data_IF_790435528747
#
_entry.id   IF_790435528747
#
_cell.length_a   1.000
_cell.length_b   1.000
_cell.length_c   1.000
_cell.angle_alpha   90.00
_cell.angle_beta   90.00
_cell.angle_gamma   90.00
#
_symmetry.space_group_name_H-M   'P 1'
#
loop_
_entity.id
_entity.type
_entity.pdbx_description
1 polymer ?
#
# COMPACT_ATOMS: atom_id res chain seq x y z
N UNK A 1 42.56 42.12 -41.96
CA UNK A 1 40.78 42.48 -42.41
C UNK A 1 40.19 40.85 -42.16
N UNK A 2 38.67 40.79 -42.23
CA UNK A 2 37.82 40.21 -42.40
C UNK A 2 37.77 38.65 -41.05
N UNK A 3 37.08 38.91 -39.74
CA UNK A 3 35.98 38.47 -39.05
C UNK A 3 35.16 37.53 -39.52
N UNK A 4 35.25 36.23 -39.02
CA UNK A 4 33.43 35.73 -39.30
C UNK A 4 32.70 36.16 -38.42
N UNK A 5 31.18 36.28 -38.47
CA UNK A 5 30.21 36.81 -37.51
C UNK A 5 29.76 35.11 -37.16
N UNK A 6 29.51 35.66 -35.86
CA UNK A 6 28.21 34.82 -34.93
C UNK A 6 27.07 35.28 -35.47
N UNK A 7 26.40 33.87 -35.95
CA UNK A 7 24.73 34.01 -36.15
C UNK A 7 24.21 33.74 -35.27
N UNK A 8 23.83 34.15 -34.24
CA UNK A 8 22.77 33.98 -33.13
C UNK A 8 21.16 34.11 -33.55
N UNK A 9 20.81 32.44 -33.45
CA UNK A 9 19.32 32.40 -34.11
C UNK A 9 18.58 32.00 -32.59
N UNK A 10 17.99 33.68 -32.27
CA UNK A 10 16.92 33.04 -31.04
C UNK A 10 15.61 32.71 -31.76
N UNK A 11 15.24 31.56 -31.16
CA UNK A 11 13.80 30.80 -31.43
C UNK A 11 13.25 31.21 -30.24
N UNK A 12 12.08 31.93 -30.86
CA UNK A 12 10.76 32.51 -29.74
C UNK A 12 9.62 31.81 -29.68
N UNK A 13 9.57 30.74 -28.89
CA UNK A 13 8.42 30.04 -29.02
C UNK A 13 7.63 30.44 -28.04
N UNK A 14 5.72 30.63 -28.36
CA UNK A 14 4.65 31.46 -27.59
C UNK A 14 4.34 30.54 -26.17
N UNK A 15 4.00 31.28 -25.34
CA UNK A 15 3.46 31.11 -24.20
C UNK A 15 1.57 30.66 -24.58
N UNK A 16 1.16 29.76 -24.76
CA UNK A 16 0.22 29.29 -25.09
C UNK A 16 -0.38 28.00 -24.11
N UNK A 17 -1.75 28.81 -23.60
CA UNK A 17 -2.69 28.11 -22.41
C UNK A 17 -3.05 26.80 -22.59
N UNK A 18 -2.62 25.47 -21.60
CA UNK A 18 -2.83 23.99 -21.53
C UNK A 18 -4.39 24.39 -20.63
N UNK A 19 -5.79 24.01 -21.61
CA UNK A 19 -6.71 23.85 -20.66
C UNK A 19 -6.59 22.88 -19.39
N UNK A 20 -7.74 22.78 -18.35
CA UNK A 20 -7.37 22.18 -17.51
C UNK A 20 -7.84 20.38 -18.13
N UNK A 21 -6.88 19.38 -17.47
CA UNK A 21 -7.80 18.06 -17.07
C UNK A 21 -9.05 18.34 -16.26
N UNK A 22 -9.84 17.14 -16.43
CA UNK A 22 -11.07 16.97 -16.23
C UNK A 22 -10.68 16.42 -15.00
N UNK A 23 -11.20 16.51 -13.36
CA UNK A 23 -10.76 16.10 -12.61
C UNK A 23 -11.36 14.73 -11.67
N UNK A 24 -10.78 13.73 -11.89
CA UNK A 24 -11.72 12.30 -12.15
C UNK A 24 -11.56 12.05 -10.13
N UNK A 25 -13.00 11.57 -10.16
CA UNK A 25 -13.09 11.52 -8.60
C UNK A 25 -12.38 10.51 -8.05
N UNK A 26 -11.95 10.94 -6.77
CA UNK A 26 -10.92 9.80 -6.06
C UNK A 26 -11.79 8.85 -5.62
N UNK A 27 -11.17 7.58 -5.93
CA UNK A 27 -11.79 6.59 -4.77
C UNK A 27 -11.00 5.71 -4.13
N UNK A 28 -12.04 5.63 -2.80
CA UNK A 28 -11.33 4.79 -2.00
C UNK A 28 -10.63 3.64 -1.34
N UNK A 29 -9.37 3.60 -1.57
CA UNK A 29 -8.35 2.47 -1.73
C UNK A 29 -8.97 1.35 -1.02
N UNK A 30 -9.60 1.33 0.39
CA UNK A 30 -9.86 0.27 0.99
C UNK A 30 -11.55 -0.68 1.47
N UNK A 31 -11.67 -1.06 -0.41
CA UNK A 31 -12.44 -2.27 -0.38
C UNK A 31 -11.56 -3.01 -1.34
N UNK A 32 -11.54 -4.45 -0.97
CA UNK A 32 -10.83 -5.87 -1.57
C UNK A 32 -11.73 -5.76 -2.87
N UNK A 33 -11.60 -5.68 -4.32
CA UNK A 33 -12.97 -6.37 -5.18
C UNK A 33 -13.56 -7.28 -4.75
N UNK A 34 -14.81 -7.43 -4.41
CA UNK A 34 -16.13 -8.47 -4.50
C UNK A 34 -16.43 -8.30 -6.12
N UNK A 35 -16.79 -9.25 -6.89
CA UNK A 35 -17.07 -10.30 -6.79
C UNK A 35 -16.39 -11.45 -7.42
N UNK A 36 -16.52 -12.90 -6.56
CA UNK A 36 -16.07 -13.89 -7.31
C UNK A 36 -16.55 -14.62 -8.56
N UNK A 37 -15.70 -14.86 -9.51
CA UNK A 37 -16.74 -15.73 -10.87
C UNK A 37 -17.10 -17.06 -10.60
N UNK A 38 -18.15 -17.41 -11.77
CA UNK A 38 -18.72 -18.20 -11.09
C UNK A 38 -17.76 -19.92 -11.44
N UNK A 39 -17.42 -20.26 -10.36
CA UNK A 39 -17.15 -21.53 -9.98
C UNK A 39 -16.72 -21.86 -8.83
N UNK A 40 -18.09 -21.97 -7.80
CA UNK A 40 -18.08 -22.43 -6.96
C UNK A 40 -18.81 -23.70 -7.05
N UNK A 41 -18.31 -24.81 -6.44
CA UNK A 41 -19.18 -25.70 -6.50
C UNK A 41 -20.50 -26.18 -6.14
N UNK A 42 -21.56 -26.59 -6.11
CA UNK A 42 -22.16 -26.86 -5.52
C UNK A 42 -22.36 -28.47 -4.46
N UNK A 43 -22.60 -28.16 -2.89
CA UNK A 43 -22.31 -28.79 -2.17
C UNK A 43 -23.76 -28.80 -0.42
N UNK A 44 -24.82 -29.58 -1.36
CA UNK A 44 -25.63 -30.33 -0.80
C UNK A 44 -25.69 -29.76 0.93
N UNK A 45 -26.81 -28.96 1.12
CA UNK A 45 -27.64 -28.58 2.23
C UNK A 45 -28.53 -27.61 2.24
N UNK A 46 -29.58 -27.89 1.36
CA UNK A 46 -30.98 -27.58 1.18
C UNK A 46 -31.94 -28.29 0.56
N UNK A 47 -32.71 -29.41 1.50
CA UNK A 47 -33.86 -29.97 1.85
C UNK A 47 -34.44 -29.50 2.60
N UNK A 48 -35.60 -29.45 2.43
CA UNK A 48 -37.13 -29.09 3.05
C UNK A 48 -36.72 -28.11 4.61
N UNK A 49 -37.65 -27.00 4.07
CA UNK A 49 -38.95 -26.24 5.11
C UNK A 49 -39.10 -25.02 4.08
N UNK A 50 -40.13 -25.04 3.13
CA UNK A 50 -41.47 -23.43 3.37
C UNK A 50 -42.05 -24.21 2.37
N UNK A 51 -43.54 -24.21 2.59
CA UNK A 51 -44.96 -24.42 2.52
C UNK A 51 -45.68 -23.51 3.76
N UNK A 52 -45.56 -22.34 3.23
CA UNK A 52 -46.86 -21.31 3.78
C UNK A 52 -48.54 -21.83 2.82
N UNK A 53 -49.14 -22.65 3.82
CA UNK A 53 -50.60 -22.62 3.40
C UNK A 53 -51.50 -20.80 3.50
N UNK A 54 -52.42 -20.95 2.25
CA UNK A 54 -53.29 -19.64 2.00
C UNK A 54 -54.66 -20.21 2.55
N UNK A 55 -55.33 -19.24 3.17
CA UNK A 55 -56.46 -18.46 2.86
C UNK A 55 -57.78 -19.25 3.35
N UNK A 56 -58.53 -18.73 4.31
CA UNK A 56 -60.12 -19.59 4.92
C UNK A 56 -60.68 -17.81 5.24
N UNK A 57 -61.93 -17.97 4.83
CA UNK A 57 -62.68 -16.39 4.78
C UNK A 57 -63.22 -16.14 6.40
N UNK A 58 -63.40 -14.64 6.51
CA UNK A 58 -63.99 -14.16 7.42
C UNK A 58 -65.75 -14.23 7.75
N UNK A 59 -66.28 -15.22 8.69
CA UNK A 59 -68.04 -15.04 8.60
C UNK A 59 -67.71 -13.77 10.55
N UNK A 60 -68.63 -13.33 10.58
CA UNK A 60 -69.32 -12.74 11.31
C UNK A 60 -70.62 -12.77 11.52
N UNK A 61 -71.03 -12.99 13.14
CA UNK A 61 -72.85 -13.35 13.14
C UNK A 61 -72.44 -12.59 14.34
N UNK A 62 -73.58 -11.27 14.13
CA UNK A 62 -73.87 -10.31 15.33
C UNK A 62 -75.44 -10.64 15.58
N UNK A 63 -76.31 -11.32 16.76
CA UNK A 63 -77.10 -10.93 17.50
C UNK A 63 -77.76 -10.36 18.58
N UNK A 64 -78.21 -9.49 18.91
CA UNK A 64 -78.78 -8.48 19.99
C UNK A 64 -79.56 -9.01 20.93
N UNK A 65 -78.77 -8.69 22.25
CA UNK A 65 -79.59 -8.86 23.81
C UNK A 65 -80.02 -7.98 24.03
N UNK A 66 -81.64 -7.75 22.98
CA UNK A 66 -83.03 -7.34 23.61
C UNK A 66 -83.76 -7.91 24.56
N UNK A 67 -84.29 -7.59 25.85
CA UNK A 67 -84.90 -8.03 26.48
C UNK A 67 -84.69 -9.28 27.31
N UNK A 68 -84.69 -8.84 28.81
CA UNK A 68 -84.89 -9.45 30.02
C UNK A 68 -84.12 -9.02 31.30
N UNK A 69 -84.26 -7.89 31.84
CA UNK A 69 -84.70 -8.12 33.26
C UNK A 69 -85.57 -6.92 33.45
N UNK A 70 -86.88 -7.08 34.14
CA UNK A 70 -88.12 -6.05 34.59
C UNK A 70 -87.27 -5.33 35.78
N UNK A 71 -88.03 -4.25 35.99
CA UNK A 71 -88.40 -3.24 37.28
C UNK A 71 -88.42 -3.78 38.19
N UNK A 72 -87.87 -3.23 39.11
CA UNK A 72 -88.19 -2.84 40.71
C UNK A 72 -87.62 -1.42 41.69
N UNK A 73 -88.78 -0.62 41.64
CA UNK A 73 -89.15 -0.13 42.75
C UNK A 73 -88.22 0.80 43.72
N UNK A 74 -88.51 2.00 43.38
CA UNK A 74 -87.35 2.77 44.66
C UNK A 74 -87.74 3.23 45.72
N UNK A 75 -86.87 3.44 47.09
CA UNK A 75 -87.02 3.18 48.41
C UNK A 75 -86.01 4.39 48.62
N UNK A 76 -86.24 5.04 49.48
CA UNK A 76 -85.91 5.97 50.25
C UNK A 76 -84.55 6.47 50.67
N UNK A 77 -84.17 8.19 50.95
CA UNK A 77 -83.40 9.02 51.35
C UNK A 77 -82.77 8.45 52.87
N UNK A 78 -81.74 8.35 52.63
CA UNK A 78 -81.01 8.51 53.63
C UNK A 78 -80.00 9.72 53.60
N UNK A 79 -80.07 10.73 54.77
CA UNK A 79 -79.35 11.93 54.83
C UNK A 79 -78.36 12.00 54.56
N UNK A 80 -77.45 12.95 54.00
CA UNK A 80 -76.03 13.84 53.44
C UNK A 80 -74.84 13.44 54.68
N UNK A 81 -74.22 12.04 54.70
CA UNK A 81 -72.94 12.34 55.74
C UNK A 81 -72.17 14.04 54.80
N UNK A 82 -71.18 14.31 55.80
CA UNK A 82 -70.56 15.96 55.35
C UNK A 82 -69.09 15.37 54.58
N UNK A 83 -69.04 16.56 54.09
CA UNK A 83 -68.17 16.21 52.83
C UNK A 83 -66.46 15.83 53.63
N UNK A 84 -66.07 15.07 53.81
CA UNK A 84 -64.25 14.75 54.08
C UNK A 84 -63.77 15.57 52.63
N UNK A 85 -62.92 16.59 53.30
CA UNK A 85 -62.36 17.54 51.62
C UNK A 85 -61.59 16.00 51.28
N UNK A 86 -61.41 16.45 50.22
CA UNK A 86 -60.70 15.48 48.77
C UNK A 86 -59.08 15.56 49.62
N UNK A 87 -58.10 14.54 49.69
CA UNK A 87 -57.21 14.58 49.63
C UNK A 87 -56.27 15.45 47.95
N UNK A 88 -55.31 16.14 48.24
CA UNK A 88 -55.09 17.14 47.00
C UNK A 88 -54.08 15.41 45.92
N UNK A 89 -54.57 16.11 44.68
CA UNK A 89 -53.95 15.39 43.78
C UNK A 89 -52.57 15.00 43.75
N UNK A 90 -51.95 13.87 43.78
CA UNK A 90 -50.49 13.52 43.91
C UNK A 90 -49.43 14.79 42.71
N UNK A 91 -48.65 15.28 43.21
CA UNK A 91 -47.63 15.91 42.66
C UNK A 91 -47.08 15.60 41.23
N UNK A 92 -47.23 16.51 40.01
CA UNK A 92 -46.92 15.86 38.58
C UNK A 92 -45.26 15.26 38.99
N UNK A 93 -44.89 14.12 38.28
CA UNK A 93 -43.55 13.63 37.69
C UNK A 93 -43.32 14.72 36.95
N UNK A 94 -41.81 15.00 37.81
CA UNK A 94 -40.68 15.73 37.07
C UNK A 94 -40.21 15.55 35.59
N UNK A 95 -40.58 16.16 34.61
CA UNK A 95 -39.90 16.39 33.22
C UNK A 95 -38.51 15.21 33.09
N UNK A 96 -38.84 14.02 32.11
CA UNK A 96 -37.46 13.49 32.34
C UNK A 96 -36.26 13.91 31.95
N UNK A 97 -35.11 14.41 32.41
CA UNK A 97 -34.10 14.67 31.75
C UNK A 97 -33.57 14.28 30.29
N UNK A 98 -32.96 15.91 29.58
CA UNK A 98 -33.06 15.52 28.21
C UNK A 98 -31.28 14.71 28.12
N UNK A 99 -31.73 14.00 26.72
CA UNK A 99 -30.22 12.80 26.10
C UNK A 99 -29.66 13.68 26.19
N UNK A 100 -28.17 13.34 26.77
CA UNK A 100 -26.82 13.94 26.46
C UNK A 100 -26.50 14.13 24.87
N UNK A 101 -25.84 14.84 24.47
CA UNK A 101 -25.56 14.82 23.23
C UNK A 101 -24.39 14.50 22.94
N UNK A 102 -24.30 13.74 21.73
CA UNK A 102 -23.23 12.67 21.35
C UNK A 102 -22.37 13.77 21.17
N UNK A 103 -21.06 12.85 21.27
CA UNK A 103 -20.01 12.87 21.24
C UNK A 103 -19.20 13.57 19.91
N UNK A 104 -18.60 14.39 19.95
CA UNK A 104 -17.79 15.06 18.37
C UNK A 104 -16.97 13.69 18.40
N UNK A 105 -16.80 13.48 16.21
CA UNK A 105 -16.08 12.59 16.18
C UNK A 105 -14.42 13.08 15.90
N UNK A 106 -13.91 12.17 16.63
CA UNK A 106 -12.52 12.77 16.31
C UNK A 106 -11.51 13.17 15.19
N UNK A 107 -10.32 13.86 15.11
CA UNK A 107 -9.43 14.42 13.97
C UNK A 107 -9.89 13.09 12.89
N UNK A 108 -9.44 12.92 12.02
CA UNK A 108 -8.82 12.05 10.96
C UNK A 108 -7.44 11.60 11.34
N UNK A 109 -7.41 10.20 11.70
CA UNK A 109 -5.99 10.34 12.05
C UNK A 109 -4.66 10.50 10.54
N UNK A 110 -3.41 10.29 11.13
CA UNK A 110 -2.75 10.79 9.85
C UNK A 110 -2.78 10.07 8.70
N UNK A 111 -2.09 10.27 7.60
CA UNK A 111 -2.59 10.05 6.48
C UNK A 111 -1.52 9.35 6.36
N UNK A 112 -1.57 7.59 5.94
CA UNK A 112 -0.77 6.50 6.00
C UNK A 112 0.23 6.73 4.57
N UNK A 113 1.49 7.28 4.83
CA UNK A 113 2.55 7.79 3.81
C UNK A 113 3.28 6.61 3.43
N UNK A 114 2.73 5.99 2.27
CA UNK A 114 3.53 4.50 2.14
C UNK A 114 5.37 5.14 1.49
N UNK A 115 5.92 4.73 2.28
CA UNK A 115 7.51 4.77 1.51
C UNK A 115 7.72 4.17 0.38
N UNK A 116 8.67 4.57 -0.30
CA UNK A 116 8.95 3.53 -1.86
C UNK A 116 10.39 3.92 -1.87
N UNK A 117 11.43 2.77 -2.09
CA UNK A 117 12.59 3.17 -2.81
C UNK A 117 13.15 1.98 -3.54
N UNK A 118 13.56 2.09 -4.49
CA UNK A 118 13.83 1.11 -5.75
C UNK A 118 14.91 1.78 -6.62
N UNK A 119 15.77 0.90 -6.75
CA UNK A 119 16.64 1.19 -8.05
C UNK A 119 16.79 -0.21 -8.58
N UNK A 120 17.07 0.03 -10.60
CA UNK A 120 17.81 -0.84 -11.21
C UNK A 120 18.71 -0.45 -12.04
N UNK A 121 20.21 -0.94 -11.77
CA UNK A 121 21.21 -0.30 -12.63
C UNK A 121 21.92 -0.93 -13.61
N UNK A 122 22.29 -1.08 -14.79
CA UNK A 122 23.15 -1.49 -15.38
C UNK A 122 24.82 -1.02 -16.11
N UNK A 123 25.37 -2.37 -16.30
CA UNK A 123 26.06 -2.05 -16.65
C UNK A 123 26.86 -2.95 -18.02
N UNK A 124 26.88 -1.76 -19.27
CA UNK A 124 27.36 -2.75 -20.65
C UNK A 124 28.43 -3.12 -21.11
N UNK A 125 29.35 -1.76 -20.34
CA UNK A 125 30.71 -2.26 -20.35
C UNK A 125 31.48 -3.36 -19.63
N UNK A 126 32.44 -3.71 -20.35
CA UNK A 126 33.28 -4.85 -19.29
C UNK A 126 34.03 -3.66 -18.48
N UNK A 127 34.82 -4.13 -17.34
CA UNK A 127 35.28 -3.86 -16.42
C UNK A 127 36.56 -4.74 -15.97
N UNK A 128 38.06 -4.76 -15.79
CA UNK A 128 39.32 -5.47 -15.03
C UNK A 128 39.39 -4.16 -13.66
N UNK A 129 39.61 -5.11 -13.01
CA UNK A 129 39.84 -4.76 -11.79
C UNK A 129 41.24 -4.09 -12.15
N UNK A 130 41.65 -3.00 -11.28
CA UNK A 130 42.97 -2.34 -11.00
C UNK A 130 43.39 -3.17 -9.25
N UNK A 131 45.04 -2.23 -8.98
CA UNK A 131 45.63 -2.85 -8.45
C UNK A 131 45.15 -2.09 -6.71
N UNK A 132 43.81 -1.35 -6.83
CA UNK A 132 43.29 -0.73 -5.85
C UNK A 132 42.24 -1.58 -6.03
N UNK A 133 41.26 -1.41 -4.38
CA UNK A 133 39.51 -1.42 -4.28
C UNK A 133 39.19 -0.50 -5.00
N UNK A 134 38.23 -0.69 -5.99
CA UNK A 134 37.32 0.14 -6.63
C UNK A 134 35.74 -0.37 -6.67
N UNK A 135 34.65 0.59 -6.87
CA UNK A 135 33.66 0.44 -6.73
C UNK A 135 33.15 0.28 -8.30
N UNK A 136 32.17 -0.05 -8.52
CA UNK A 136 31.94 -0.79 -10.04
C UNK A 136 30.92 0.13 -10.36
N UNK A 137 31.22 1.06 -11.66
CA UNK A 137 30.58 2.22 -11.82
C UNK A 137 29.14 1.73 -12.70
N UNK A 138 28.09 2.35 -13.00
CA UNK A 138 26.72 1.58 -13.66
C UNK A 138 26.88 3.10 -15.20
N UNK A 139 26.43 2.32 -16.14
CA UNK A 139 26.01 3.52 -17.34
C UNK A 139 24.78 3.58 -17.65
N UNK A 140 23.83 2.25 -17.48
CA UNK A 140 22.31 2.47 -17.73
C UNK A 140 21.51 2.67 -16.59
N UNK A 141 21.23 3.66 -16.46
CA UNK A 141 19.81 3.43 -15.51
C UNK A 141 18.60 2.94 -16.02
N UNK A 142 17.90 2.06 -15.48
CA UNK A 142 16.83 1.43 -15.89
C UNK A 142 15.55 1.94 -14.76
N UNK A 143 16.15 1.98 -13.65
CA UNK A 143 15.12 2.60 -12.58
C UNK A 143 16.00 3.39 -11.23
N UNK A 144 15.39 4.54 -10.82
CA UNK A 144 16.23 5.45 -9.63
C UNK A 144 15.40 6.42 -9.17
N UNK A 145 14.25 5.93 -8.22
CA UNK A 145 13.64 6.43 -7.87
C UNK A 145 14.49 7.54 -6.87
N UNK A 146 14.17 8.77 -6.62
CA UNK A 146 14.25 10.33 -5.96
C UNK A 146 15.95 10.37 -5.95
N UNK A 147 16.09 9.36 -7.19
CA UNK A 147 17.81 9.98 -7.43
C UNK A 147 18.46 9.17 -6.35
N UNK A 148 18.20 8.17 -5.76
CA UNK A 148 19.15 7.81 -4.62
C UNK A 148 19.90 6.75 -5.37
N UNK A 149 20.16 6.53 -6.47
CA UNK A 149 21.73 5.19 -6.99
C UNK A 149 22.39 6.60 -7.79
N UNK A 150 23.70 7.07 -7.56
CA UNK A 150 24.79 7.63 -8.07
C UNK A 150 25.47 6.48 -9.17
N UNK A 151 25.04 6.59 -10.13
CA UNK A 151 25.57 5.79 -11.44
C UNK A 151 26.87 5.85 -11.62
N UNK A 152 27.93 6.84 -11.57
CA UNK A 152 29.19 6.93 -11.85
C UNK A 152 29.92 6.64 -10.33
N UNK A 153 29.23 6.67 -9.17
CA UNK A 153 30.27 6.44 -8.16
C UNK A 153 30.03 5.06 -7.96
N UNK A 154 28.52 4.20 -8.42
CA UNK A 154 27.93 3.28 -8.67
C UNK A 154 27.18 2.54 -6.76
N UNK A 155 27.16 3.46 -6.55
CA UNK A 155 26.80 3.53 -5.20
C UNK A 155 25.53 4.18 -4.53
N UNK A 156 24.04 2.91 -4.26
CA UNK A 156 23.05 3.68 -3.43
C UNK A 156 22.99 4.42 -2.07
N UNK A 157 22.52 5.23 -1.92
CA UNK A 157 22.50 6.31 -0.75
C UNK A 157 20.61 5.62 -0.12
N UNK A 158 20.92 5.15 1.15
CA UNK A 158 19.47 5.09 1.49
C UNK A 158 19.10 6.07 2.32
N UNK A 159 17.94 6.56 1.71
CA UNK A 159 16.79 7.67 2.18
C UNK A 159 15.86 7.34 3.16
N UNK A 160 15.59 5.89 3.16
CA UNK A 160 14.22 5.63 3.68
C UNK A 160 14.78 4.19 4.93
N UNK A 161 15.18 4.63 5.80
CA UNK A 161 15.35 3.07 6.57
C UNK A 161 14.26 2.04 6.76
N UNK A 162 14.59 0.96 6.31
CA UNK A 162 13.81 -0.34 6.25
C UNK A 162 14.25 -1.56 5.98
N UNK A 163 13.99 -2.53 5.85
CA UNK A 163 14.71 -3.61 5.05
C UNK A 163 14.54 -3.59 3.16
N UNK A 164 15.57 -4.14 2.90
CA UNK A 164 15.65 -3.59 1.45
C UNK A 164 16.23 -4.94 0.88
N UNK A 165 15.52 -5.76 -0.63
CA UNK A 165 16.27 -7.11 -1.05
C UNK A 165 17.12 -6.55 -1.93
N UNK A 166 18.35 -6.60 -2.31
CA UNK A 166 18.88 -6.54 -3.09
C UNK A 166 19.87 -7.76 -4.27
N UNK A 167 19.80 -7.29 -5.51
CA UNK A 167 20.45 -8.87 -6.40
C UNK A 167 21.42 -8.56 -7.41
N UNK A 168 22.07 -8.38 -7.83
CA UNK A 168 23.54 -8.52 -8.63
C UNK A 168 23.61 -9.75 -9.42
N UNK A 169 23.22 -9.42 -10.33
CA UNK A 169 23.63 -10.49 -12.03
C UNK A 169 24.60 -9.94 -12.17
N UNK A 170 25.48 -11.19 -12.48
CA UNK A 170 27.54 -10.56 -13.64
C UNK A 170 27.73 -11.56 -14.45
N UNK A 171 27.80 -11.22 -15.57
CA UNK A 171 28.28 -12.35 -16.37
C UNK A 171 30.11 -12.16 -16.35
N UNK A 172 30.22 -13.01 -16.19
CA UNK A 172 32.34 -13.72 -16.01
C UNK A 172 32.50 -13.13 -17.00
N UNK A 173 33.76 -12.97 -17.31
CA UNK A 173 34.73 -13.13 -18.08
C UNK A 173 35.53 -14.50 -18.48
N UNK A 174 35.82 -14.61 -20.09
CA UNK A 174 36.85 -15.73 -20.16
C UNK A 174 38.07 -15.88 -19.50
N UNK A 175 38.52 -17.23 -19.30
CA UNK A 175 40.04 -17.07 -18.48
C UNK A 175 40.16 -16.34 -16.80
N UNK A 176 39.23 -15.39 -16.71
CA UNK A 176 39.41 -14.20 -15.56
C UNK A 176 38.69 -14.70 -14.65
N UNK A 177 38.67 -14.68 -13.04
CA UNK A 177 38.34 -14.96 -12.34
C UNK A 177 36.95 -13.78 -11.91
N UNK A 178 35.79 -13.72 -11.30
CA UNK A 178 35.01 -13.12 -11.30
C UNK A 178 34.84 -12.83 -9.32
N UNK A 179 35.24 -11.51 -9.00
CA UNK A 179 35.27 -11.54 -7.46
C UNK A 179 34.79 -9.83 -7.01
N UNK A 180 33.52 -10.33 -6.49
CA UNK A 180 33.00 -9.10 -6.24
C UNK A 180 32.79 -8.75 -4.65
N UNK A 181 32.25 -7.63 -4.57
CA UNK A 181 32.16 -7.87 -3.40
C UNK A 181 30.02 -6.91 -3.24
N UNK A 182 29.24 -7.36 -2.45
CA UNK A 182 27.70 -6.06 -1.94
C UNK A 182 28.66 -5.87 -1.05
N UNK A 183 29.00 -4.96 -0.85
CA UNK A 183 29.39 -3.70 0.11
C UNK A 183 28.28 -3.09 0.74
N UNK A 184 28.13 -3.29 2.03
CA UNK A 184 27.22 -2.16 3.46
C UNK A 184 28.20 -1.36 4.04
N UNK A 185 28.06 0.26 3.65
CA UNK A 185 29.07 1.21 3.84
C UNK A 185 31.21 0.76 3.61
N UNK A 186 31.24 0.34 4.50
CA UNK A 186 32.84 -0.46 4.58
C UNK A 186 33.05 -1.64 4.68
N UNK A 187 31.96 -2.66 4.94
CA UNK A 187 31.79 -3.87 5.23
C UNK A 187 31.37 -4.41 3.90
N UNK A 188 31.70 -5.87 3.65
CA UNK A 188 31.57 -6.80 3.13
C UNK A 188 30.58 -7.55 3.37
N UNK A 189 29.05 -7.18 2.81
CA UNK A 189 27.93 -8.09 3.16
C UNK A 189 27.53 -9.33 2.52
N UNK A 190 27.78 -9.37 0.89
CA UNK A 190 28.14 -10.64 0.46
C UNK A 190 29.38 -10.55 -0.79
N UNK A 191 29.78 -12.05 -1.07
CA UNK A 191 30.43 -11.74 -1.80
C UNK A 191 29.63 -12.97 -3.17
N UNK A 192 30.33 -12.07 -4.53
CA UNK A 192 29.89 -12.72 -5.44
C UNK A 192 31.25 -13.46 -6.37
N UNK A 193 31.21 -14.81 -6.26
CA UNK A 193 32.68 -14.74 -6.73
C UNK A 193 32.40 -16.65 -8.16
N UNK A 194 33.29 -16.33 -8.85
CA UNK A 194 33.23 -17.41 -10.06
C UNK A 194 34.66 -17.12 -10.12
N UNK A 195 35.40 -19.14 -10.10
CA UNK A 195 36.90 -19.25 -10.40
C UNK A 195 37.02 -19.00 -12.12
N UNK A 196 37.98 -18.54 -12.24
CA UNK A 196 38.52 -18.49 -14.41
C UNK A 196 38.17 -19.81 -14.77
N UNK A 197 37.15 -19.50 -16.09
CA UNK A 197 36.53 -20.91 -17.02
C UNK A 197 36.75 -20.37 -18.31
N UNK A 198 37.10 -21.54 -19.21
CA UNK A 198 36.94 -21.15 -20.52
C UNK A 198 35.65 -20.98 -21.06
N UNK A 199 34.23 -21.10 -20.21
CA UNK A 199 33.04 -20.29 -20.57
C UNK A 199 32.83 -19.56 -19.54
N UNK A 200 32.40 -18.61 -20.31
CA UNK A 200 31.43 -17.88 -19.35
C UNK A 200 30.29 -18.04 -18.93
N UNK A 201 29.86 -17.27 -17.87
CA UNK A 201 28.83 -17.84 -17.13
C UNK A 201 27.98 -16.84 -16.12
N UNK A 202 26.44 -17.00 -16.06
CA UNK A 202 26.14 -16.11 -15.93
C UNK A 202 26.24 -16.06 -13.97
N UNK A 203 26.31 -15.22 -13.40
CA UNK A 203 26.76 -15.58 -11.98
C UNK A 203 25.27 -14.28 -11.34
N UNK A 204 24.37 -15.32 -9.90
CA UNK A 204 23.61 -14.02 -9.25
C UNK A 204 24.05 -14.27 -7.99
N UNK A 205 24.01 -13.00 -7.43
CA UNK A 205 23.72 -13.23 -5.94
C UNK A 205 22.78 -12.03 -5.51
N UNK A 206 22.24 -12.47 -4.35
CA UNK A 206 20.45 -11.72 -3.35
C UNK A 206 21.01 -12.14 -2.34
N UNK A 207 20.21 -11.15 -1.30
CA UNK A 207 20.46 -10.74 -0.31
C UNK A 207 19.81 -9.86 -0.07
N UNK A 208 18.97 -9.88 1.68
CA UNK A 208 18.35 -8.81 2.39
C UNK A 208 18.96 -8.39 3.24
N UNK A 209 18.93 -6.80 3.65
CA UNK A 209 19.64 -6.37 4.50
C UNK A 209 18.86 -5.47 5.00
N UNK A 210 18.92 -4.99 6.46
CA UNK A 210 18.20 -3.89 7.07
C UNK A 210 19.14 -2.53 6.84
N UNK A 211 18.80 -1.52 6.16
CA UNK A 211 19.33 -0.13 6.10
C UNK A 211 18.28 0.58 7.07
N UNK A 212 20.04 1.61 7.47
CA UNK A 212 19.63 2.96 8.04
C UNK A 212 19.29 4.08 6.91
N UNK A 213 18.94 4.90 7.53
CA UNK A 213 19.15 6.40 6.63
C UNK A 213 20.58 6.88 6.58
N UNK A 214 20.81 7.10 5.48
CA UNK A 214 22.42 7.65 5.20
C UNK A 214 23.35 6.44 5.40
N UNK A 215 23.02 4.90 4.87
CA UNK A 215 23.80 4.01 4.59
C UNK A 215 24.00 3.89 3.50
N UNK A 216 24.73 3.38 2.49
CA UNK A 216 25.43 3.09 1.19
C UNK A 216 25.36 1.78 1.27
N UNK A 217 24.96 1.34 -0.22
CA UNK A 217 25.16 0.27 -0.35
C UNK A 217 25.91 0.24 -1.76
N UNK A 218 26.59 -0.28 -2.35
CA UNK A 218 27.84 -0.36 -3.24
C UNK A 218 28.73 -2.08 -3.77
N UNK A 219 28.29 -1.93 -5.01
CA UNK A 219 29.24 -3.38 -5.69
C UNK A 219 31.00 -2.70 -5.90
N UNK A 220 31.54 -3.66 -5.20
CA UNK A 220 33.21 -3.70 -4.62
C UNK A 220 33.53 -4.64 -5.64
N UNK A 221 34.65 -4.73 -6.73
CA UNK A 221 35.73 -5.10 -7.03
C UNK A 221 36.76 -5.56 -6.30
N UNK A 222 37.06 -6.48 -6.26
CA UNK A 222 38.13 -7.21 -5.58
C UNK A 222 39.88 -7.05 -6.09
N UNK A 223 40.82 -6.70 -5.64
CA UNK A 223 42.00 -5.77 -6.26
C UNK A 223 42.60 -6.96 -6.38
N UNK A 224 43.41 -7.21 -7.78
CA UNK A 224 43.47 -8.10 -8.19
C UNK A 224 44.41 -7.63 -9.91
N UNK A 225 45.34 -7.08 -9.77
CA UNK A 225 46.29 -6.96 -11.01
C UNK A 225 45.22 -7.14 -12.42
N UNK A 226 44.41 -6.43 -12.88
CA UNK A 226 43.62 -7.12 -14.12
C UNK A 226 43.44 -8.74 -14.53
N UNK A 227 43.30 -9.39 -13.29
CA UNK A 227 43.20 -10.99 -13.56
C UNK A 227 41.62 -11.03 -12.71
N UNK A 228 40.73 -10.18 -12.13
CA UNK A 228 39.31 -9.69 -12.25
C UNK A 228 38.65 -9.04 -12.85
N UNK A 229 37.82 -9.91 -13.21
CA UNK A 229 36.92 -8.89 -14.59
C UNK A 229 35.47 -9.49 -14.66
N UNK A 230 34.96 -8.53 -15.58
CA UNK A 230 33.37 -8.76 -15.55
C UNK A 230 33.35 -8.20 -16.69
N UNK A 231 32.21 -9.07 -17.58
CA UNK A 231 32.14 -8.85 -18.89
C UNK A 231 30.82 -8.31 -19.27
N UNK A 232 30.86 -7.75 -20.48
CA UNK A 232 30.22 -6.84 -21.15
C UNK A 232 30.22 -6.25 -22.58
N UNK A 233 29.34 -6.19 -23.19
CA UNK A 233 29.75 -5.42 -24.54
C UNK A 233 28.68 -4.05 -24.64
N UNK A 234 28.75 -3.74 -25.98
CA UNK A 234 27.77 -2.35 -25.93
C UNK A 234 26.32 -2.41 -26.18
N UNK A 235 26.16 -3.91 -26.58
CA UNK A 235 25.12 -4.17 -27.49
C UNK A 235 23.87 -4.63 -26.30
N UNK A 236 24.44 -5.45 -25.17
CA UNK A 236 23.86 -5.73 -24.17
C UNK A 236 23.89 -5.57 -22.82
N UNK A 237 22.81 -5.87 -21.93
CA UNK A 237 22.90 -5.87 -20.72
C UNK A 237 23.56 -6.93 -19.74
N UNK A 238 24.39 -7.45 -19.51
CA UNK A 238 24.78 -8.42 -18.75
C UNK A 238 24.94 -8.11 -17.42
N UNK A 239 25.26 -6.88 -16.95
CA UNK A 239 25.31 -6.91 -15.93
C UNK A 239 24.34 -5.54 -15.28
N UNK A 240 23.09 -6.57 -13.75
CA UNK A 240 22.22 -5.54 -13.43
C UNK A 240 22.16 -5.94 -11.62
N UNK A 241 22.03 -4.57 -11.75
CA UNK A 241 22.04 -4.20 -9.70
C UNK A 241 20.98 -3.35 -9.14
N UNK A 242 20.21 -4.42 -9.04
CA UNK A 242 18.96 -4.17 -8.33
C UNK A 242 18.75 -3.70 -6.64
N UNK A 243 18.15 -3.06 -6.50
CA UNK A 243 16.97 -3.04 -4.99
C UNK A 243 16.11 -2.38 -4.83
N UNK A 244 15.32 -3.06 -3.75
CA UNK A 244 13.82 -2.19 -3.34
C UNK A 244 13.55 -2.12 -1.72
N UNK A 245 12.91 -1.50 -1.25
CA UNK A 245 12.20 -1.51 0.20
C UNK A 245 11.33 -2.58 -0.04
N UNK A 246 11.54 -3.47 1.01
CA UNK A 246 10.61 -4.89 1.36
C UNK A 246 9.80 -4.01 1.98
N UNK A 247 10.20 -3.55 3.42
CA UNK A 247 9.20 -2.91 4.31
C UNK A 247 9.52 -1.77 5.13
N UNK A 248 9.42 -0.80 4.91
CA UNK A 248 9.56 0.69 5.95
C UNK A 248 9.85 0.43 7.88
N UNK A 249 11.19 0.71 8.33
CA UNK A 249 10.88 0.64 9.42
C UNK A 249 9.90 1.14 10.65
N UNK A 250 9.06 1.92 9.69
CA UNK A 250 8.15 2.67 10.94
C UNK A 250 7.05 1.78 10.75
N UNK A 251 7.06 0.58 9.90
CA UNK A 251 6.37 -0.10 10.17
C UNK A 251 6.90 -1.75 10.62
N UNK A 252 8.39 -1.63 10.94
CA UNK A 252 8.49 -2.88 11.60
C UNK A 252 8.28 -3.27 13.46
#
# INVERSE_FOLDING_TARGET
MAAPALLLLALLLPVGAWPGLPRRPCVHCCRPAWPPGPYARVSDRDLWRGDLWRGLPRVRPTIDIEILKGEKGEAGVRGRAGRSGKEGPPGARGLQGRRGQKGQVGPPGAACRRAYAAFSVGRREGLHSSDHFQAVPFDTELVNLDGAFDLAAGRFLCTVPGVYFLSLNVHTWNYKETYLHIMLNRRPAAVLYAQPSERSVMQAQSLMLLLAAGDAVWVRMFQRDRDNAIYGEHGDLYITFSGHLVKPAAEL
#
